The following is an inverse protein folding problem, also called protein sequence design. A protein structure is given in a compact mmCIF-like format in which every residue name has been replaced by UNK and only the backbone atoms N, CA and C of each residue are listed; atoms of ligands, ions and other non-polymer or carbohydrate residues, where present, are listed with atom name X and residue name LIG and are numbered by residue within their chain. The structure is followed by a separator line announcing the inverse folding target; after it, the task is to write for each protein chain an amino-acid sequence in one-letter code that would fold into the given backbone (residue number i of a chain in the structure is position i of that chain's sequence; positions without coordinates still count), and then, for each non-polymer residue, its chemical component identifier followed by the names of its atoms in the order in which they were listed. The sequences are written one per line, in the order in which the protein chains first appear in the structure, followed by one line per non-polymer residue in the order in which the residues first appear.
data_IF_689945384567
#
_entry.id   IF_689945384567
#
_cell.length_a   1.000
_cell.length_b   1.000
_cell.length_c   1.000
_cell.angle_alpha   90.00
_cell.angle_beta   90.00
_cell.angle_gamma   90.00
#
_symmetry.space_group_name_H-M   'P 1'
#
loop_
_entity.id
_entity.type
_entity.pdbx_description
1 polymer ?
#
# COMPACT_ATOMS: atom_id res chain seq x y z
N UNK A 1 -15.74 8.27 10.62
CA UNK A 1 -15.30 6.90 9.97
C UNK A 1 -15.37 7.06 8.45
N UNK A 2 -13.97 6.57 8.33
CA UNK A 2 -14.11 6.90 6.62
C UNK A 2 -14.74 5.02 6.48
N UNK A 3 -15.50 4.58 5.17
CA UNK A 3 -15.61 3.57 5.36
C UNK A 3 -14.65 2.91 4.67
N UNK A 4 -14.04 1.14 4.14
CA UNK A 4 -13.45 0.73 3.64
C UNK A 4 -13.17 0.78 2.38
N UNK A 5 -14.56 1.11 1.31
CA UNK A 5 -14.53 1.13 0.53
C UNK A 5 -14.26 2.34 0.05
N UNK A 6 -14.37 3.68 1.00
CA UNK A 6 -13.69 4.86 0.28
C UNK A 6 -12.13 5.13 -0.04
N UNK A 7 -11.76 3.67 1.02
CA UNK A 7 -10.20 3.83 1.04
C UNK A 7 -9.30 3.37 0.12
N UNK A 8 -10.32 2.47 -0.92
CA UNK A 8 -9.67 1.77 -1.82
C UNK A 8 -9.90 2.90 -3.56
N UNK A 9 -10.82 3.38 -3.24
CA UNK A 9 -11.07 4.16 -4.44
C UNK A 9 -9.77 5.37 -4.38
N UNK A 10 -9.48 5.58 -3.55
CA UNK A 10 -8.14 6.34 -3.83
C UNK A 10 -6.44 5.54 -4.12
N UNK A 11 -6.79 4.32 -4.45
CA UNK A 11 -5.86 3.16 -5.33
C UNK A 11 -6.33 3.22 -6.81
N UNK A 12 -5.79 3.61 -7.73
CA UNK A 12 -5.43 3.27 -8.96
C UNK A 12 -4.32 2.24 -9.52
N UNK A 13 -4.79 1.45 -10.23
CA UNK A 13 -4.46 0.78 -11.25
C UNK A 13 -4.35 0.66 -12.61
N UNK A 14 -3.42 1.33 -13.55
CA UNK A 14 -3.63 1.70 -14.71
C UNK A 14 -2.65 0.80 -15.57
N UNK A 15 -2.62 -0.24 -16.13
CA UNK A 15 -1.81 -0.76 -16.90
C UNK A 15 -1.11 0.09 -17.84
N UNK A 16 -1.45 1.10 -18.06
CA UNK A 16 -0.71 2.26 -18.89
C UNK A 16 0.52 2.90 -18.07
N UNK A 17 0.28 2.84 -16.90
CA UNK A 17 0.98 3.40 -15.61
C UNK A 17 2.03 2.37 -14.47
N UNK A 18 3.21 2.62 -14.40
CA UNK A 18 3.95 1.78 -13.69
C UNK A 18 3.64 -0.07 -13.97
N UNK A 19 3.70 0.02 -15.39
CA UNK A 19 3.25 -1.57 -15.97
C UNK A 19 2.22 -2.50 -15.06
N UNK A 20 1.01 -1.49 -14.70
CA UNK A 20 -0.39 -2.07 -14.13
C UNK A 20 -0.48 -2.14 -12.19
N UNK A 21 0.74 -2.08 -11.70
CA UNK A 21 0.96 -1.85 -10.12
C UNK A 21 0.46 -1.19 -9.56
N UNK A 22 -0.74 -1.73 -8.32
CA UNK A 22 -1.53 -0.67 -7.41
C UNK A 22 -0.63 0.50 -7.22
N UNK A 23 -1.27 1.57 -7.30
CA UNK A 23 -0.20 3.16 -6.82
C UNK A 23 -1.46 3.83 -6.26
N UNK A 24 -1.08 4.44 -5.32
CA UNK A 24 -1.84 5.75 -5.22
C UNK A 24 -2.50 6.62 -6.09
N UNK A 25 -3.59 6.93 -6.14
CA UNK A 25 -4.33 7.72 -7.41
C UNK A 25 -3.58 9.05 -7.14
N UNK A 26 -3.21 9.49 -8.97
CA UNK A 26 -2.71 11.01 -9.18
C UNK A 26 -1.28 11.13 -8.47
N UNK A 27 -0.49 10.14 -8.33
CA UNK A 27 0.97 9.94 -8.20
C UNK A 27 1.45 8.03 -8.48
N UNK A 28 2.61 8.13 -8.53
CA UNK A 28 3.68 7.38 -9.04
C UNK A 28 4.49 6.74 -7.86
N UNK A 29 3.48 6.52 -6.64
CA UNK A 29 4.05 5.90 -5.22
C UNK A 29 3.05 4.66 -5.28
N UNK A 30 3.73 3.41 -5.33
CA UNK A 30 3.01 2.17 -5.50
C UNK A 30 2.65 1.71 -3.94
N UNK A 31 1.53 0.92 -4.21
CA UNK A 31 1.87 0.77 -2.59
C UNK A 31 2.43 -0.47 -1.93
N UNK A 32 2.57 -0.95 -2.61
CA UNK A 32 3.96 -2.04 -2.05
C UNK A 32 5.41 -0.94 -1.21
N UNK A 33 5.36 0.03 -1.91
CA UNK A 33 6.45 0.67 -1.34
C UNK A 33 5.93 1.49 0.23
N UNK A 34 4.56 1.80 0.22
CA UNK A 34 4.31 2.18 1.26
C UNK A 34 4.21 0.67 2.85
N UNK A 35 3.61 -0.19 2.03
CA UNK A 35 3.61 -1.25 3.50
C UNK A 35 5.05 -1.97 3.45
N UNK A 36 5.92 -1.67 2.43
CA UNK A 36 7.22 -1.62 3.05
C UNK A 36 8.39 -0.42 4.05
N UNK A 37 7.53 0.70 3.58
CA UNK A 37 8.41 1.55 4.97
C UNK A 37 7.16 0.77 6.39
N UNK A 38 6.29 0.70 6.27
CA UNK A 38 4.95 -0.03 7.47
C UNK A 38 5.90 -1.23 8.02
N UNK A 39 6.45 -1.70 7.16
CA UNK A 39 7.32 -3.06 7.82
C UNK A 39 8.16 -3.05 8.43
N UNK A 40 9.19 -2.22 7.54
CA UNK A 40 10.08 -1.09 8.42
C UNK A 40 10.09 -0.75 9.52
N UNK A 41 8.93 -0.52 10.15
CA UNK A 41 8.40 0.03 11.12
C UNK A 41 8.56 1.53 11.62
N UNK A 42 8.40 2.32 10.06
CA UNK A 42 8.00 3.59 9.67
C UNK A 42 7.02 4.35 9.98
N UNK A 43 6.91 5.27 11.00
CA UNK A 43 5.17 5.91 11.61
C UNK A 43 4.29 6.71 10.19
N UNK A 44 3.53 6.77 10.26
CA UNK A 44 2.29 7.61 9.11
C UNK A 44 3.31 8.64 8.94
N UNK A 45 3.57 9.51 10.06
CA UNK A 45 4.04 10.70 10.07
C UNK A 45 5.39 10.87 9.86
N UNK A 46 6.38 9.71 9.91
CA UNK A 46 7.69 9.79 8.78
C UNK A 46 7.53 10.27 7.20
N UNK A 47 6.08 8.93 6.83
CA UNK A 47 5.83 8.64 5.52
C UNK A 47 5.29 9.74 4.91
N UNK A 48 4.66 10.82 5.49
CA UNK A 48 4.02 11.97 5.15
C UNK A 48 4.65 13.05 5.21
N UNK A 49 6.19 12.86 5.97
CA UNK A 49 7.39 13.57 5.88
C UNK A 49 8.18 13.89 4.56
N UNK A 50 8.71 12.25 4.05
CA UNK A 50 9.20 11.79 3.01
C UNK A 50 8.01 12.15 1.99
N UNK A 51 6.93 12.01 1.79
CA UNK A 51 6.01 12.09 0.60
C UNK A 51 5.03 13.70 1.16
N UNK A 52 5.18 14.94 0.89
CA UNK A 52 4.44 15.70 1.59
C UNK A 52 2.78 15.79 0.08
N UNK A 53 2.75 15.50 -0.34
CA UNK A 53 1.95 15.19 -1.36
C UNK A 53 0.36 14.25 -1.03
N UNK A 54 1.25 13.29 -0.13
CA UNK A 54 0.59 12.01 0.68
C UNK A 54 -0.12 13.18 1.86
N UNK A 55 -1.84 12.22 1.58
CA UNK A 55 -2.33 12.29 3.73
C UNK A 55 -2.55 11.31 3.98
N UNK A 56 -2.84 10.98 5.27
CA UNK A 56 -3.16 10.25 6.52
C UNK A 56 -3.98 8.77 5.53
N UNK A 57 -5.01 9.08 4.70
CA UNK A 57 -6.06 8.70 4.52
C UNK A 57 -5.14 7.65 3.03
N UNK A 58 -4.51 7.88 2.50
CA UNK A 58 -3.95 7.24 1.24
C UNK A 58 -2.62 6.47 1.49
N UNK A 59 -1.83 6.66 2.87
CA UNK A 59 -1.56 5.19 3.65
C UNK A 59 -2.22 4.64 3.85
N UNK A 60 -3.83 5.04 4.39
CA UNK A 60 -4.49 3.84 4.88
C UNK A 60 -5.08 2.62 3.92
N UNK A 61 -5.23 3.83 2.67
CA UNK A 61 -5.65 3.24 1.79
C UNK A 61 -4.71 1.83 1.09
N UNK A 62 -3.29 2.19 1.17
CA UNK A 62 -2.37 0.97 1.23
C UNK A 62 -2.49 -0.03 1.88
N UNK A 63 -2.73 0.34 3.17
CA UNK A 63 -3.05 -0.91 3.98
C UNK A 63 -4.24 -1.73 3.79
N UNK A 64 -5.21 -0.77 3.32
CA UNK A 64 -6.80 -1.27 2.99
C UNK A 64 -6.52 -2.70 2.02
N UNK A 65 -5.89 -1.99 0.76
CA UNK A 65 -5.70 -2.67 -0.60
C UNK A 65 -4.49 -3.88 -0.43
N UNK A 66 -3.92 -3.84 0.86
CA UNK A 66 -2.66 -4.90 0.80
C UNK A 66 -3.71 -5.81 1.96
N UNK A 67 -4.57 -5.89 2.65
CA UNK A 67 -5.74 -6.46 3.19
C UNK A 67 -6.35 -7.21 2.29
N UNK A 68 -6.96 -6.58 1.07
CA UNK A 68 -7.49 -7.55 0.19
C UNK A 68 -7.19 -8.38 -0.68
N UNK A 69 -5.42 -7.37 -0.89
CA UNK A 69 -5.31 -8.57 -1.48
C UNK A 69 -4.73 -9.60 -0.83
N UNK A 70 -4.31 -9.68 0.27
CA UNK A 70 -3.97 -11.11 1.23
C UNK A 70 -5.19 -11.85 1.36
N UNK A 71 -6.19 -11.53 1.47
CA UNK A 71 -7.40 -12.16 1.72
C UNK A 71 -7.51 -13.05 0.31
N UNK A 72 -7.42 -12.44 -1.21
CA UNK A 72 -7.68 -12.92 -2.46
C UNK A 72 -6.55 -14.26 -2.72
N UNK A 73 -5.44 -13.90 -2.13
CA UNK A 73 -4.36 -14.40 -2.90
C UNK A 73 -3.44 -14.65 -1.43
N UNK A 74 -2.82 -16.48 -1.17
CA UNK A 74 -1.96 -16.71 -0.41
C UNK A 74 -0.67 -16.61 -1.22
N UNK A 75 0.48 -16.51 -0.49
CA UNK A 75 2.01 -16.36 -0.81
C UNK A 75 2.10 -17.64 -0.06
N UNK A 76 3.19 -18.58 -0.34
CA UNK A 76 3.93 -19.73 0.09
C UNK A 76 5.02 -19.00 0.98
N UNK A 77 5.36 -18.86 2.16
CA UNK A 77 6.27 -18.42 2.66
C UNK A 77 7.18 -19.51 3.26
N UNK A 78 8.83 -19.62 2.34
CA UNK A 78 9.55 -20.79 2.67
C UNK A 78 9.31 -20.56 3.60
N UNK A 79 9.35 -21.51 4.33
CA UNK A 79 9.78 -21.88 6.07
C UNK A 79 11.34 -22.05 5.48
N UNK A 80 11.98 -20.71 5.59
CA UNK A 80 13.65 -21.15 6.06
C UNK A 80 14.04 -22.28 6.77
N UNK A 81 14.65 -23.24 6.11
CA UNK A 81 15.06 -24.12 7.13
C UNK A 81 16.29 -23.35 8.16
N UNK A 82 15.40 -23.88 9.82
CA UNK A 82 15.96 -23.61 11.00
C UNK A 82 17.85 -24.17 10.41
N UNK A 83 18.60 -23.24 10.46
CA UNK A 83 20.15 -23.24 10.88
C UNK A 83 20.50 -22.30 12.37
#
# INVERSE_FOLDING_TARGET
MTRHEDLLKRISIDPRVCFGKPCIRGTRIWVSLILDFLAGGDSIETILQEYPQLCREDVLACVAYGAEAASERYIEIPMGGGS
#
